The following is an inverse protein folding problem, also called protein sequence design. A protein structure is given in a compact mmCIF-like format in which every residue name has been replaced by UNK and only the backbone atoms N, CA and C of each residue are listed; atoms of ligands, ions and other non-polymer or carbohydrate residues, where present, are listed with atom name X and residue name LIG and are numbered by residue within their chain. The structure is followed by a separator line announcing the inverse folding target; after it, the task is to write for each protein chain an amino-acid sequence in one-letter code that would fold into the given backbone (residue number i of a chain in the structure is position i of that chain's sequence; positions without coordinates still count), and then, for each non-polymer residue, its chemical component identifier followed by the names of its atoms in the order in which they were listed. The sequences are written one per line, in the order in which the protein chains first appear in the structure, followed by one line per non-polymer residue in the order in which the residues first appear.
data_IF_725535642217
#
_entry.id   IF_725535642217
#
_cell.length_a   1.000
_cell.length_b   1.000
_cell.length_c   1.000
_cell.angle_alpha   90.00
_cell.angle_beta   90.00
_cell.angle_gamma   90.00
#
_symmetry.space_group_name_H-M   'P 1'
#
loop_
_entity.id
_entity.type
_entity.pdbx_description
1 polymer ?
#
# COMPACT_ATOMS: atom_id res chain seq x y z
N UNK A 1 11.75 9.30 10.77
CA UNK A 1 13.14 8.69 10.54
C UNK A 1 13.89 7.78 11.11
N UNK A 2 13.29 7.85 12.54
CA UNK A 2 13.32 6.34 13.47
C UNK A 2 12.57 5.51 12.78
N UNK A 3 11.68 5.89 12.16
CA UNK A 3 10.47 4.44 11.71
C UNK A 3 11.68 3.77 10.86
N UNK A 4 12.10 4.49 9.72
CA UNK A 4 12.79 3.66 8.37
C UNK A 4 13.81 3.04 8.61
N UNK A 5 14.82 3.33 9.99
CA UNK A 5 15.79 2.05 10.87
C UNK A 5 15.53 1.17 11.67
N UNK A 6 14.09 1.32 11.91
CA UNK A 6 13.62 0.12 12.82
C UNK A 6 13.31 -1.07 11.98
N UNK A 7 12.56 -0.64 10.52
CA UNK A 7 11.84 -1.65 10.01
C UNK A 7 12.82 -1.72 8.76
N UNK A 8 13.90 -1.82 8.85
CA UNK A 8 14.84 -2.19 7.61
C UNK A 8 15.54 -3.87 7.26
N UNK A 9 14.83 -4.58 8.23
CA UNK A 9 15.52 -5.20 8.11
C UNK A 9 14.57 -6.78 7.43
N UNK A 10 12.82 -6.33 8.21
CA UNK A 10 11.46 -7.23 7.62
C UNK A 10 11.34 -6.71 6.49
N UNK A 11 11.46 -4.89 5.72
CA UNK A 11 11.27 -4.38 4.28
C UNK A 11 12.35 -5.40 3.72
N UNK A 12 13.30 -6.12 4.18
CA UNK A 12 14.05 -6.29 2.65
C UNK A 12 13.56 -7.74 2.29
N UNK A 13 13.21 -8.93 3.34
CA UNK A 13 12.47 -9.94 2.99
C UNK A 13 11.52 -9.58 1.76
N UNK A 14 10.60 -9.02 2.39
CA UNK A 14 9.50 -8.63 2.10
C UNK A 14 9.22 -8.39 0.53
N UNK A 15 10.39 -7.25 0.67
CA UNK A 15 10.38 -6.48 -1.03
C UNK A 15 11.30 -8.11 -2.04
N UNK A 16 11.58 -8.94 -1.29
CA UNK A 16 12.37 -10.20 -2.48
C UNK A 16 11.30 -11.05 -2.42
N UNK A 17 10.12 -11.02 -1.98
CA UNK A 17 9.19 -11.80 -1.94
C UNK A 17 7.94 -11.03 -3.28
N UNK A 18 7.81 -10.04 -3.14
CA UNK A 18 7.12 -8.93 -4.13
C UNK A 18 7.76 -9.05 -5.40
N UNK A 19 9.37 -9.13 -5.25
CA UNK A 19 9.84 -9.12 -6.77
C UNK A 19 10.22 -10.22 -7.77
N UNK A 20 10.03 -11.74 -6.27
CA UNK A 20 9.44 -13.27 -7.66
C UNK A 20 8.26 -13.24 -7.42
N UNK A 21 7.26 -12.18 -7.71
CA UNK A 21 5.78 -11.71 -8.51
C UNK A 21 4.94 -12.83 -8.01
N UNK A 22 5.38 -13.09 -6.43
CA UNK A 22 4.17 -13.82 -5.88
C UNK A 22 2.88 -13.24 -4.79
N UNK A 23 2.10 -14.03 -4.96
CA UNK A 23 0.74 -12.47 -3.84
C UNK A 23 1.33 -13.48 -2.66
N UNK A 24 1.18 -12.37 -1.53
CA UNK A 24 1.63 -12.49 -0.43
C UNK A 24 0.20 -12.81 0.92
N UNK A 25 0.71 -14.11 1.05
CA UNK A 25 -0.44 -14.29 2.18
C UNK A 25 -0.41 -13.86 3.44
N UNK A 26 -1.28 -12.91 3.98
CA UNK A 26 -1.60 -12.11 4.97
C UNK A 26 -2.38 -12.49 5.96
N UNK A 27 -2.05 -12.23 7.12
CA UNK A 27 -3.26 -12.30 8.58
C UNK A 27 -5.02 -11.28 7.90
N UNK A 28 -5.32 -11.70 8.89
CA UNK A 28 -6.94 -11.30 8.11
C UNK A 28 -6.88 -9.43 9.18
N UNK A 29 -5.79 -9.40 9.88
CA UNK A 29 -5.64 -8.22 10.17
C UNK A 29 -4.85 -7.44 9.57
N UNK A 30 -4.37 -7.58 8.50
CA UNK A 30 -3.82 -7.07 7.48
C UNK A 30 -4.36 -5.13 7.26
N UNK A 31 -5.58 -5.28 7.35
CA UNK A 31 -6.16 -4.02 6.94
C UNK A 31 -6.27 -2.88 8.04
N UNK A 32 -5.67 -3.01 9.23
CA UNK A 32 -5.64 -2.43 10.19
C UNK A 32 -3.89 -2.04 10.18
N UNK A 33 -3.09 -2.49 9.04
CA UNK A 33 -1.48 -1.73 9.60
C UNK A 33 -1.49 -1.25 8.05
N UNK A 34 -0.79 0.16 8.44
CA UNK A 34 -0.72 0.55 6.95
C UNK A 34 0.90 0.21 6.57
N UNK A 35 1.10 0.15 5.21
CA UNK A 35 2.44 -0.24 4.24
C UNK A 35 2.97 1.25 3.84
N UNK A 36 4.55 1.00 4.38
CA UNK A 36 5.41 2.27 4.19
C UNK A 36 6.52 2.16 3.39
N UNK A 37 6.63 2.73 2.38
CA UNK A 37 7.37 2.17 0.74
C UNK A 37 8.68 3.08 1.21
N UNK A 38 9.92 3.02 1.19
CA UNK A 38 11.12 3.92 0.89
C UNK A 38 11.59 3.77 -0.20
N UNK A 39 11.38 3.90 -0.90
CA UNK A 39 12.01 4.45 -2.43
C UNK A 39 13.02 5.28 -2.69
N UNK A 40 13.33 5.45 -3.54
CA UNK A 40 14.57 6.28 -4.68
C UNK A 40 13.33 7.39 -4.60
N UNK A 41 13.98 8.88 -4.72
CA UNK A 41 13.43 10.11 -5.28
C UNK A 41 12.79 9.61 -6.60
N UNK A 42 11.49 9.48 -6.70
CA UNK A 42 10.47 9.09 -8.16
C UNK A 42 10.20 10.50 -8.61
N UNK A 43 10.30 11.07 -9.90
CA UNK A 43 9.84 12.02 -10.74
C UNK A 43 7.99 11.85 -10.64
N UNK A 44 8.02 12.91 -10.57
CA UNK A 44 5.88 12.63 -10.32
C UNK A 44 5.77 12.12 -12.12
N UNK A 45 6.02 12.48 -12.94
CA UNK A 45 5.63 11.74 -14.10
C UNK A 45 5.67 10.25 -14.43
N UNK A 46 7.07 9.93 -13.99
CA UNK A 46 7.34 8.24 -14.01
C UNK A 46 6.12 7.96 -12.52
N UNK A 47 5.79 8.28 -11.32
CA UNK A 47 4.91 7.78 -10.35
C UNK A 47 3.66 8.08 -11.21
N UNK A 48 2.95 9.16 -11.73
CA UNK A 48 1.85 9.14 -12.41
C UNK A 48 1.51 8.26 -13.23
N UNK A 49 2.94 8.18 -14.18
CA UNK A 49 2.32 6.59 -15.34
C UNK A 49 2.47 5.12 -14.46
N UNK A 50 3.37 5.20 -13.47
CA UNK A 50 3.00 3.66 -12.79
C UNK A 50 1.34 3.45 -12.11
N UNK A 51 1.20 4.87 -11.42
CA UNK A 51 -0.31 4.64 -10.96
C UNK A 51 -1.25 4.43 -11.78
N UNK A 52 -1.48 5.17 -13.18
CA UNK A 52 -2.47 4.51 -14.55
C UNK A 52 -2.04 3.24 -15.27
N UNK A 53 -1.19 2.63 -14.81
CA UNK A 53 -0.45 1.66 -15.09
C UNK A 53 -1.30 0.38 -14.49
N UNK A 54 -1.55 0.81 -13.33
CA UNK A 54 -1.93 -0.20 -12.00
C UNK A 54 -3.56 -0.77 -12.88
N UNK A 55 -4.02 -2.07 -12.57
CA UNK A 55 -4.57 -3.46 -13.13
C UNK A 55 -5.74 -3.06 -11.58
N UNK A 56 -6.68 -2.11 -11.86
CA UNK A 56 -7.79 -2.09 -10.71
C UNK A 56 -9.12 -3.11 -11.08
N UNK A 57 -9.42 -3.66 -12.33
CA UNK A 57 -10.55 -4.18 -12.52
C UNK A 57 -10.72 -5.19 -11.33
N UNK A 58 -10.26 -6.31 -11.16
CA UNK A 58 -10.01 -7.42 -10.33
C UNK A 58 -10.37 -6.84 -8.95
N UNK A 59 -9.54 -5.58 -8.43
CA UNK A 59 -9.77 -5.34 -6.79
C UNK A 59 -11.40 -4.28 -6.90
N UNK A 60 -12.22 -4.04 -7.79
CA UNK A 60 -12.82 -3.26 -8.25
C UNK A 60 -12.82 -2.20 -7.34
N UNK A 61 -11.93 -1.55 -7.57
CA UNK A 61 -11.89 0.38 -7.01
C UNK A 61 -10.82 0.99 -8.74
N UNK A 62 -11.56 2.16 -8.33
CA UNK A 62 -11.14 3.67 -9.29
C UNK A 62 -10.01 4.08 -8.59
N UNK A 63 -9.04 4.62 -9.24
CA UNK A 63 -8.10 5.30 -9.08
C UNK A 63 -8.48 6.91 -8.77
N UNK A 64 -8.35 7.84 -7.70
CA UNK A 64 -8.64 9.72 -7.81
C UNK A 64 -7.27 10.20 -6.83
N UNK A 65 -7.77 11.32 -7.22
CA UNK A 65 -6.41 12.43 -6.71
C UNK A 65 -5.41 12.64 -7.64
N UNK A 66 -4.27 12.52 -6.27
CA UNK A 66 -3.22 13.35 -7.85
C UNK A 66 -1.82 12.63 -7.17
N UNK A 67 -0.40 13.08 -7.45
CA UNK A 67 0.75 12.00 -6.79
C UNK A 67 0.74 12.58 -5.76
N UNK A 68 0.95 13.02 -4.50
CA UNK A 68 0.55 13.30 -3.26
C UNK A 68 -0.03 12.89 -2.70
N UNK A 69 -1.48 12.53 -2.57
CA UNK A 69 -2.51 11.77 -1.73
C UNK A 69 -3.43 11.37 -3.53
N UNK A 70 -3.35 9.55 -3.54
CA UNK A 70 -3.64 8.90 -4.30
C UNK A 70 -4.77 8.05 -3.51
N UNK A 71 -6.03 8.10 -4.01
CA UNK A 71 -7.05 7.30 -3.44
C UNK A 71 -7.94 6.48 -4.25
N UNK A 72 -8.10 4.81 -3.88
CA UNK A 72 -8.63 3.90 -4.34
C UNK A 72 -10.06 3.31 -3.79
N UNK A 73 -10.85 4.24 -4.57
CA UNK A 73 -12.33 4.03 -4.31
C UNK A 73 -13.52 2.95 -5.11
N UNK A 74 -13.60 2.67 -3.75
CA UNK A 74 -14.59 1.02 -4.15
C UNK A 74 -15.61 0.91 -3.26
N UNK A 75 -17.04 0.19 -3.77
CA UNK A 75 -18.27 0.07 -2.90
C UNK A 75 -18.24 -0.41 -1.44
N UNK A 76 -17.52 -1.60 -1.41
CA UNK A 76 -16.75 -2.13 -0.16
C UNK A 76 -15.79 -1.84 0.69
N UNK A 77 -14.95 -1.20 -0.08
CA UNK A 77 -13.55 -0.81 0.68
C UNK A 77 -13.01 0.43 0.15
N UNK A 78 -12.28 1.19 0.56
CA UNK A 78 -11.21 2.53 0.03
C UNK A 78 -10.08 2.11 0.87
N UNK A 79 -9.11 2.42 0.31
CA UNK A 79 -7.50 2.79 0.66
C UNK A 79 -7.11 4.27 -0.46
N UNK A 80 -5.74 4.68 0.34
CA UNK A 80 -5.00 5.52 0.05
C UNK A 80 -3.66 5.69 0.30
N UNK A 81 -2.89 5.89 -0.94
CA UNK A 81 -1.56 6.10 -0.72
C UNK A 81 -1.08 8.04 -0.88
N UNK A 82 -0.28 8.10 0.25
CA UNK A 82 0.31 9.35 0.26
C UNK A 82 1.98 9.91 0.48
N UNK A 83 2.37 10.24 -0.30
CA UNK A 83 3.90 10.83 0.27
C UNK A 83 4.25 11.43 1.71
N UNK A 84 4.46 10.62 2.54
CA UNK A 84 4.72 11.45 3.39
C UNK A 84 6.28 12.28 3.93
N UNK A 85 7.30 11.93 3.25
CA UNK A 85 8.38 12.36 3.52
C UNK A 85 9.07 12.12 1.81
N UNK A 86 10.04 13.55 1.85
CA UNK A 86 10.87 13.38 0.43
C UNK A 86 12.14 13.85 0.19
N UNK A 87 13.16 13.44 0.49
CA UNK A 87 14.88 13.96 0.94
C UNK A 87 15.40 13.70 -0.52
N UNK A 88 16.34 14.67 -0.47
CA UNK A 88 16.95 14.06 -1.49
C UNK A 88 17.60 12.56 -1.95
N UNK A 89 17.60 11.58 -1.09
CA UNK A 89 18.16 10.52 -1.17
C UNK A 89 16.65 9.52 -0.97
N UNK A 90 15.46 9.63 -0.54
CA UNK A 90 14.52 8.96 -0.48
C UNK A 90 13.30 9.76 -0.56
N UNK A 91 12.10 9.45 -1.22
CA UNK A 91 10.82 8.99 -0.97
C UNK A 91 9.81 8.25 0.28
N UNK A 92 9.01 8.58 1.04
CA UNK A 92 8.50 7.63 1.61
C UNK A 92 6.77 8.05 1.69
N UNK A 93 6.39 6.57 1.08
CA UNK A 93 4.66 6.51 1.03
C UNK A 93 4.19 5.46 1.76
N UNK A 94 3.02 5.97 2.28
CA UNK A 94 2.03 5.48 3.19
C UNK A 94 0.53 5.20 2.48
N UNK A 95 0.89 3.88 2.71
CA UNK A 95 -0.15 2.97 1.95
C UNK A 95 -1.66 2.41 3.27
N UNK A 96 -2.51 2.47 3.28
CA UNK A 96 -3.45 2.42 3.70
C UNK A 96 -5.16 2.14 3.81
N UNK A 97 -5.54 1.17 3.81
CA UNK A 97 -6.91 0.31 3.98
C UNK A 97 -7.87 2.19 4.62
N UNK A 98 -8.76 3.26 4.17
CA UNK A 98 -9.82 4.09 4.65
C UNK A 98 -11.13 3.44 5.58
N UNK A 99 -11.40 2.90 4.55
CA UNK A 99 -12.61 2.25 4.75
C UNK A 99 -12.57 0.70 4.48
N UNK A 100 -13.56 -0.07 4.90
CA UNK A 100 -13.88 -1.60 4.44
C UNK A 100 -15.11 -1.79 5.30
N UNK A 101 -16.03 -3.06 4.52
CA UNK A 101 -17.09 -3.44 5.49
C UNK A 101 -16.32 -4.68 5.90
N UNK A 102 -17.11 -5.09 6.90
CA UNK A 102 -17.24 -6.37 7.30
C UNK A 102 -18.06 -7.29 7.58
N UNK A 103 -17.99 -8.79 7.62
CA UNK A 103 -18.96 -9.53 7.48
C UNK A 103 -17.85 -11.12 9.23
N UNK A 104 -18.73 -11.13 9.53
CA UNK A 104 -18.57 -12.11 10.77
C UNK A 104 -17.08 -11.58 11.37
N UNK A 105 -16.70 -10.42 11.26
CA UNK A 105 -15.64 -10.13 11.80
C UNK A 105 -14.36 -9.96 11.22
N UNK A 106 -14.62 -9.86 9.90
CA UNK A 106 -13.86 -9.99 8.93
C UNK A 106 -14.19 -8.99 7.63
N UNK A 107 -12.66 -8.21 7.34
CA UNK A 107 -13.36 -7.92 5.52
C UNK A 107 -14.28 -8.73 4.64
N UNK A 108 -15.13 -8.31 4.18
CA UNK A 108 -16.16 -8.65 3.55
C UNK A 108 -15.39 -9.10 2.32
N UNK A 109 -14.52 -8.27 1.71
CA UNK A 109 -13.71 -8.00 0.27
C UNK A 109 -12.36 -8.49 0.73
N UNK A 110 -11.93 -9.32 1.71
CA UNK A 110 -10.34 -9.31 1.76
C UNK A 110 -9.36 -9.91 0.87
N UNK A 111 -9.94 -10.44 -0.12
CA UNK A 111 -9.33 -11.38 -0.65
C UNK A 111 -8.97 -9.87 -2.31
N UNK A 112 -9.71 -9.09 -2.30
CA UNK A 112 -9.70 -8.10 -3.37
C UNK A 112 -8.90 -6.51 -2.41
N UNK A 113 -8.95 -6.46 -1.38
CA UNK A 113 -8.22 -5.78 -0.60
C UNK A 113 -6.56 -6.40 -0.81
N UNK A 114 -6.67 -7.67 -0.41
CA UNK A 114 -4.92 -8.47 -0.40
C UNK A 114 -4.19 -7.91 -1.43
N UNK A 115 -5.26 -8.10 -2.77
CA UNK A 115 -4.79 -8.14 -4.07
C UNK A 115 -4.27 -6.55 -4.57
N UNK A 116 -5.39 -5.38 -4.10
CA UNK A 116 -4.72 -4.41 -3.92
C UNK A 116 -3.52 -3.88 -3.67
N UNK A 117 -3.60 -4.61 -2.51
CA UNK A 117 -2.10 -3.92 -2.01
C UNK A 117 -1.02 -4.61 -2.37
N UNK A 118 -1.27 -6.10 -2.85
CA UNK A 118 0.07 -6.67 -3.72
C UNK A 118 0.56 -5.43 -4.84
N UNK A 119 -0.85 -5.15 -5.57
CA UNK A 119 -0.33 -4.74 -7.13
C UNK A 119 0.31 -3.20 -6.30
N UNK A 120 -0.24 -2.58 -5.26
CA UNK A 120 0.58 -2.00 -4.74
C UNK A 120 2.48 -2.00 -5.03
N UNK A 121 2.06 -2.83 -3.78
CA UNK A 121 3.49 -3.55 -3.59
C UNK A 121 4.38 -3.65 -5.01
N UNK A 122 3.88 -4.55 -5.75
CA UNK A 122 4.54 -4.43 -6.88
C UNK A 122 5.02 -3.15 -7.83
N UNK A 123 4.35 -2.24 -7.71
CA UNK A 123 4.83 -0.93 -8.41
C UNK A 123 5.46 -0.57 -8.21
N UNK A 124 5.93 -0.08 -6.60
CA UNK A 124 6.99 -0.32 -5.99
C UNK A 124 8.17 -0.24 -6.17
N UNK A 125 8.09 -1.83 -6.56
CA UNK A 125 9.42 -2.62 -6.64
C UNK A 125 10.08 -2.49 -7.93
N UNK A 126 8.85 -2.07 -9.01
CA UNK A 126 9.16 -1.84 -10.27
C UNK A 126 9.87 -0.50 -10.48
N UNK A 127 8.97 0.52 -9.67
CA UNK A 127 9.92 1.59 -9.79
C UNK A 127 11.04 1.72 -9.21
N UNK A 128 11.47 1.04 -7.88
CA UNK A 128 12.82 0.77 -6.93
C UNK A 128 13.10 -1.06 -6.95
N UNK A 129 13.60 -1.29 -7.35
CA UNK A 129 14.25 -2.78 -6.99
C UNK A 129 14.83 -2.75 -5.63
N UNK A 130 15.03 -1.57 -5.15
CA UNK A 130 15.56 -1.65 -3.83
C UNK A 130 14.61 -1.20 -2.96
N UNK A 131 13.20 -1.25 -3.24
CA UNK A 131 12.38 -0.58 -2.10
C UNK A 131 12.17 -1.44 -0.81
N UNK A 132 12.17 -0.52 0.26
CA UNK A 132 12.21 -1.28 1.71
C UNK A 132 10.35 -0.81 1.98
N UNK A 133 10.00 -2.54 1.92
CA UNK A 133 8.47 -2.69 2.75
C UNK A 133 8.43 -3.00 4.58
N UNK A 134 7.73 -2.03 4.70
CA UNK A 134 7.10 -2.44 6.50
C UNK A 134 6.12 -2.28 6.57
N UNK A 135 5.76 -2.27 7.79
CA UNK A 135 3.85 -2.26 8.52
C UNK A 135 4.29 -1.33 9.89
N UNK A 136 3.14 -0.74 9.85
CA UNK A 136 2.79 0.62 11.19
C UNK A 136 1.60 -0.39 11.16
N UNK A 137 1.05 -0.22 12.42
CA UNK A 137 -0.54 -0.39 13.18
C UNK A 137 -0.86 1.07 12.44
N UNK A 138 -1.98 1.26 12.36
CA UNK A 138 -3.16 2.39 12.25
C UNK A 138 -3.83 2.59 13.72
N UNK A 139 -3.73 3.99 14.25
CA UNK A 139 -4.14 3.95 15.90
C UNK A 139 -5.75 4.17 15.33
N UNK A 140 -6.27 4.33 14.24
CA UNK A 140 -7.80 4.61 14.26
C UNK A 140 -8.43 3.80 13.30
N UNK A 141 -7.44 2.53 13.30
CA UNK A 141 -8.75 1.18 12.74
C UNK A 141 -9.84 0.79 13.43
N UNK A 142 -9.72 0.97 14.62
CA UNK A 142 -11.27 0.79 14.96
C UNK A 142 -12.71 1.86 14.24
N UNK A 143 -11.96 2.25 13.92
CA UNK A 143 -13.68 3.79 12.79
C UNK A 143 -13.40 3.23 11.53
N UNK A 144 -13.07 2.28 11.36
CA UNK A 144 -13.30 1.78 9.69
C UNK A 144 -13.73 0.97 8.69
N UNK A 145 -14.43 0.27 10.20
CA UNK A 145 -15.78 -0.54 9.73
C UNK A 145 -16.36 0.12 9.31
N UNK A 146 -17.34 -0.37 8.33
CA UNK A 146 -18.40 0.43 7.70
C UNK A 146 -19.45 -0.49 8.58
N UNK A 147 -19.05 -1.54 8.93
CA UNK A 147 -20.33 -2.64 9.81
C UNK A 147 -20.32 -2.60 11.14
#
# INVERSE_FOLDING_TARGET
VLIVAAIGFSAWWKGRLIGQGKIIQRASDFVEYAEIFTVRPIPNEEYAAALKALDLKKTGTSLEGNTKAVKFSGIYFSASIRCVEQTETNSVYRFEFDSWKTKYGRPSLENEMNMLLTTVEKMFVQLDPNTQVSTVKNEITTKRSIF
#
